data_IF_096298214628
#
_entry.id   IF_096298214628
#
_cell.length_a   1.000
_cell.length_b   1.000
_cell.length_c   1.000
_cell.angle_alpha   90.00
_cell.angle_beta   90.00
_cell.angle_gamma   90.00
#
_symmetry.space_group_name_H-M   'P 1'
#
loop_
_entity.id
_entity.type
_entity.pdbx_description
1 polymer ?
#
# COMPACT_ATOMS: atom_id res chain seq x y z
N UNK A 1 -26.17 -4.83 24.37
CA UNK A 1 -25.09 -5.03 23.28
C UNK A 1 -25.44 -4.35 22.00
N UNK A 2 -24.68 -3.53 21.26
CA UNK A 2 -25.41 -3.00 20.00
C UNK A 2 -25.14 -3.81 19.32
N UNK A 3 -26.05 -4.46 17.99
CA UNK A 3 -25.66 -5.18 16.87
C UNK A 3 -24.72 -4.94 16.17
N UNK A 4 -24.86 -3.35 15.96
CA UNK A 4 -23.85 -2.53 15.33
C UNK A 4 -22.25 -2.73 15.26
N UNK A 5 -22.08 -3.29 16.15
CA UNK A 5 -20.21 -3.36 16.88
C UNK A 5 -20.26 -5.30 16.25
N UNK A 6 -20.80 -5.69 16.06
CA UNK A 6 -20.33 -7.20 15.65
C UNK A 6 -20.70 -7.33 14.25
N UNK A 7 -20.87 -6.24 13.15
CA UNK A 7 -21.03 -6.22 11.83
C UNK A 7 -19.86 -5.46 11.59
N UNK A 8 -19.15 -4.77 12.09
CA UNK A 8 -18.04 -3.81 11.77
C UNK A 8 -16.79 -4.86 12.15
N UNK A 9 -17.14 -5.73 13.28
CA UNK A 9 -15.74 -6.44 13.82
C UNK A 9 -15.49 -7.67 12.70
N UNK A 10 -16.57 -8.27 12.21
CA UNK A 10 -16.91 -9.17 11.25
C UNK A 10 -16.41 -8.66 10.05
N UNK A 11 -16.64 -7.68 9.39
CA UNK A 11 -16.16 -7.09 8.09
C UNK A 11 -14.78 -7.05 8.87
N UNK A 12 -14.33 -6.67 9.65
CA UNK A 12 -12.50 -6.25 9.80
C UNK A 12 -11.63 -7.29 10.23
N UNK A 13 -12.28 -8.45 10.64
CA UNK A 13 -11.80 -9.86 10.63
C UNK A 13 -11.89 -10.70 9.34
N UNK A 14 -12.85 -10.12 8.53
CA UNK A 14 -12.61 -10.76 7.18
C UNK A 14 -11.82 -9.89 6.24
N UNK A 15 -11.54 -8.68 6.60
CA UNK A 15 -10.43 -8.25 5.40
C UNK A 15 -9.28 -8.30 6.06
N UNK A 16 -9.00 -8.38 7.39
CA UNK A 16 -7.60 -8.78 7.64
C UNK A 16 -7.29 -10.54 7.37
N UNK A 17 -8.31 -11.16 7.14
CA UNK A 17 -7.79 -12.31 7.28
C UNK A 17 -8.01 -12.37 5.08
N UNK A 18 -8.79 -11.94 4.60
CA UNK A 18 -8.57 -11.75 3.14
C UNK A 18 -6.91 -10.81 2.84
N UNK A 19 -6.66 -9.84 3.83
CA UNK A 19 -5.13 -9.79 3.51
C UNK A 19 -4.24 -10.76 3.86
N UNK A 20 -4.17 -11.22 4.93
CA UNK A 20 -3.72 -12.63 4.72
C UNK A 20 -3.04 -13.51 3.90
N UNK A 21 -4.21 -14.04 3.81
CA UNK A 21 -4.52 -14.79 2.29
C UNK A 21 -4.06 -14.55 0.84
N UNK A 22 -4.47 -13.26 0.52
CA UNK A 22 -3.54 -12.27 -0.71
C UNK A 22 -1.74 -11.93 -0.52
N UNK A 23 -1.81 -11.75 0.75
CA UNK A 23 -0.20 -12.08 1.28
C UNK A 23 0.37 -13.30 0.91
N UNK A 24 -0.17 -14.01 1.26
CA UNK A 24 0.38 -15.67 1.77
C UNK A 24 0.46 -16.45 0.21
N UNK A 25 -0.94 -15.98 -0.29
CA UNK A 25 -0.87 -16.59 -1.95
C UNK A 25 0.02 -15.71 -2.94
N UNK A 26 0.18 -14.39 -2.76
CA UNK A 26 1.36 -13.78 -3.33
C UNK A 26 3.14 -14.06 -3.39
N UNK A 27 2.79 -14.61 -1.62
CA UNK A 27 4.52 -15.08 -1.37
C UNK A 27 4.84 -16.65 -1.96
N UNK A 28 3.85 -17.34 -2.35
CA UNK A 28 3.95 -18.30 -2.76
C UNK A 28 4.52 -18.71 -4.51
N UNK A 29 4.21 -17.28 -5.41
CA UNK A 29 4.44 -17.43 -5.89
C UNK A 29 6.02 -16.63 -6.55
N UNK A 30 6.29 -16.16 -4.86
CA UNK A 30 7.80 -15.30 -4.96
C UNK A 30 8.70 -16.02 -4.08
N UNK A 31 9.72 -16.91 -4.78
CA UNK A 31 10.69 -17.39 -4.24
C UNK A 31 11.77 -17.08 -3.36
N UNK A 32 11.45 -17.89 -2.56
CA UNK A 32 12.00 -16.95 -0.84
C UNK A 32 13.40 -17.15 -1.39
N UNK A 33 13.60 -15.41 -1.16
CA UNK A 33 15.34 -15.49 -0.62
C UNK A 33 15.32 -14.85 0.17
N UNK A 34 15.12 -15.05 1.78
CA UNK A 34 16.08 -14.21 2.82
C UNK A 34 16.97 -13.74 2.28
N UNK A 35 17.34 -12.13 2.35
CA UNK A 35 18.01 -11.00 2.21
C UNK A 35 18.28 -10.82 3.58
N UNK A 36 19.49 -10.70 3.80
CA UNK A 36 19.65 -10.04 5.09
C UNK A 36 19.87 -8.29 5.18
N UNK A 37 19.43 -7.79 6.26
CA UNK A 37 19.13 -6.08 6.00
C UNK A 37 20.39 -5.84 5.82
N UNK A 38 20.43 -4.84 4.62
CA UNK A 38 21.15 -3.45 4.97
C UNK A 38 20.76 -2.55 6.11
N UNK A 39 20.67 -2.26 7.30
CA UNK A 39 20.33 -1.42 7.99
C UNK A 39 21.44 -0.34 7.98
N UNK A 40 21.47 0.67 7.47
CA UNK A 40 22.22 1.71 7.60
C UNK A 40 21.53 2.43 8.38
N UNK A 41 22.13 2.62 9.79
CA UNK A 41 22.16 4.22 10.64
C UNK A 41 22.42 4.92 9.92
N UNK A 42 21.08 6.15 9.65
CA UNK A 42 21.29 6.98 9.35
C UNK A 42 20.90 8.00 10.78
N UNK A 43 21.80 7.93 11.45
CA UNK A 43 22.43 9.19 12.79
C UNK A 43 22.15 10.16 11.88
N UNK A 44 21.07 10.72 11.91
CA UNK A 44 21.04 12.56 11.18
C UNK A 44 19.59 12.43 11.79
N UNK A 45 19.25 13.51 12.55
CA UNK A 45 18.26 14.55 12.42
C UNK A 45 17.03 14.30 12.03
N UNK A 46 15.92 14.13 12.75
CA UNK A 46 14.79 13.61 11.74
C UNK A 46 14.60 13.91 10.60
N UNK A 47 14.47 12.93 9.63
CA UNK A 47 14.74 12.66 8.09
C UNK A 47 12.95 13.33 7.76
N UNK A 48 13.21 14.21 6.85
CA UNK A 48 11.79 15.28 6.04
C UNK A 48 11.33 14.02 5.37
N UNK A 49 10.28 12.87 6.34
CA UNK A 49 9.89 11.85 5.18
C UNK A 49 8.89 12.31 4.79
N UNK A 50 9.36 13.01 3.26
CA UNK A 50 8.30 13.14 2.42
C UNK A 50 8.70 12.49 0.93
N UNK A 51 7.98 11.77 1.03
CA UNK A 51 8.81 10.57 -0.12
C UNK A 51 7.02 10.38 -0.81
N UNK A 52 6.43 10.52 -1.05
CA UNK A 52 5.37 10.85 -1.81
C UNK A 52 4.91 9.66 -2.54
N UNK A 53 6.08 8.77 -3.14
CA UNK A 53 6.01 7.97 -3.98
C UNK A 53 6.98 6.75 -3.44
N UNK A 54 6.80 6.66 -2.25
CA UNK A 54 7.78 5.70 -1.14
C UNK A 54 9.32 5.89 -1.20
N UNK A 55 10.30 5.71 -0.68
CA UNK A 55 11.11 4.99 -0.58
C UNK A 55 11.39 3.49 -1.79
N UNK A 56 11.20 3.98 -2.98
CA UNK A 56 11.23 2.69 -3.79
C UNK A 56 12.03 1.83 -3.31
N UNK A 57 11.62 0.20 -3.67
CA UNK A 57 12.11 -0.46 -3.75
C UNK A 57 13.38 -1.02 -5.19
N UNK A 58 14.79 -0.22 -4.95
CA UNK A 58 15.54 0.46 -5.24
C UNK A 58 17.00 -0.50 -5.83
N UNK A 59 16.49 -2.06 -5.15
CA UNK A 59 17.84 -2.78 -5.15
C UNK A 59 17.20 -4.09 -6.40
N UNK A 60 16.14 -3.22 -7.19
CA UNK A 60 15.48 -4.54 -8.37
C UNK A 60 15.20 -3.84 -9.53
N UNK A 61 15.24 -2.52 -9.58
CA UNK A 61 15.09 -1.95 -10.92
C UNK A 61 16.63 -1.88 -11.73
N UNK A 62 16.78 -2.21 -12.77
CA UNK A 62 18.09 -2.23 -13.46
C UNK A 62 18.05 -0.64 -14.06
N UNK A 63 18.86 0.27 -13.53
CA UNK A 63 18.77 1.65 -13.85
C UNK A 63 19.14 1.47 -15.40
N UNK A 64 18.54 2.45 -16.13
CA UNK A 64 18.36 2.61 -17.99
C UNK A 64 19.98 2.82 -18.01
N UNK A 65 20.55 3.17 -17.04
CA UNK A 65 21.99 3.42 -17.27
C UNK A 65 23.37 2.44 -16.48
N UNK A 66 23.99 1.75 -17.66
CA UNK A 66 24.58 0.08 -17.37
C UNK A 66 25.23 0.09 -18.98
N UNK A 67 26.12 -1.20 -18.44
CA UNK A 67 27.47 -1.44 -19.51
C UNK A 67 27.18 -1.53 -20.82
N UNK A 68 25.85 -2.14 -21.09
CA UNK A 68 25.37 -2.53 -22.46
C UNK A 68 24.38 -1.71 -23.16
N UNK A 69 23.51 -1.02 -22.09
CA UNK A 69 22.28 -0.12 -22.82
C UNK A 69 22.81 1.16 -21.99
N UNK A 70 23.30 2.43 -23.60
CA UNK A 70 22.88 3.78 -23.56
C UNK A 70 21.62 4.61 -24.57
N UNK A 71 20.59 5.12 -23.18
CA UNK A 71 19.44 5.66 -24.28
C UNK A 71 20.06 6.95 -24.49
N UNK A 72 19.23 7.77 -25.83
CA UNK A 72 19.75 9.10 -26.09
C UNK A 72 18.82 10.15 -25.01
N UNK A 73 20.00 10.80 -24.90
CA UNK A 73 19.25 12.27 -24.08
C UNK A 73 18.10 12.24 -24.30
N UNK A 74 17.54 12.77 -25.69
CA UNK A 74 15.98 13.13 -26.02
C UNK A 74 15.18 11.57 -25.42
N UNK A 75 15.47 10.38 -25.90
CA UNK A 75 14.96 8.87 -25.15
C UNK A 75 14.77 9.24 -23.46
N UNK A 76 15.87 9.99 -22.76
CA UNK A 76 15.39 9.80 -21.03
C UNK A 76 14.85 10.85 -21.07
N UNK A 77 14.73 12.26 -21.45
CA UNK A 77 13.57 13.40 -21.05
C UNK A 77 11.95 12.59 -21.69
N UNK A 78 11.59 12.23 -22.64
CA UNK A 78 10.95 11.72 -23.14
C UNK A 78 9.84 10.31 -22.02
N UNK A 79 10.90 9.52 -21.70
CA UNK A 79 10.45 8.38 -19.82
C UNK A 79 10.48 9.01 -19.03
N UNK A 80 11.39 10.38 -18.91
CA UNK A 80 11.41 11.16 -17.43
C UNK A 80 9.40 11.99 -17.36
N UNK A 81 9.05 12.50 -18.85
CA UNK A 81 7.76 12.77 -18.92
C UNK A 81 6.39 12.59 -18.93
N UNK A 82 7.11 11.06 -19.00
CA UNK A 82 5.97 10.02 -19.31
C UNK A 82 5.80 9.28 -17.45
N UNK A 83 6.72 9.82 -16.99
CA UNK A 83 7.15 8.70 -15.49
C UNK A 83 7.22 7.26 -15.78
N UNK A 84 7.55 6.87 -16.97
CA UNK A 84 8.04 5.33 -17.42
C UNK A 84 9.54 5.31 -16.36
N UNK A 85 10.28 6.17 -16.36
CA UNK A 85 11.33 6.38 -15.39
C UNK A 85 10.99 7.31 -14.29
N UNK A 86 11.63 7.60 -13.30
CA UNK A 86 11.95 8.80 -12.25
C UNK A 86 13.24 8.93 -12.11
N UNK A 87 13.21 10.34 -12.47
CA UNK A 87 14.69 10.54 -12.05
C UNK A 87 15.42 10.61 -10.57
N UNK A 88 14.95 10.55 -9.78
CA UNK A 88 15.38 10.92 -8.10
C UNK A 88 15.59 9.18 -8.14
N UNK A 89 15.02 8.03 -8.80
CA UNK A 89 14.90 6.95 -8.81
C UNK A 89 15.98 5.69 -9.56
N UNK A 90 16.32 6.64 -10.52
CA UNK A 90 17.74 6.26 -11.33
C UNK A 90 18.98 6.93 -10.85
N UNK A 91 18.91 8.11 -10.17
CA UNK A 91 20.18 8.55 -9.36
C UNK A 91 20.37 7.81 -8.11
N UNK A 92 19.10 7.55 -7.95
CA UNK A 92 19.43 6.28 -6.55
C UNK A 92 20.32 4.56 -7.00
N UNK A 93 19.45 4.24 -7.91
CA UNK A 93 20.15 3.12 -8.87
C UNK A 93 21.04 3.42 -9.33
N UNK A 94 21.72 4.17 -9.82
CA UNK A 94 23.16 4.41 -10.08
C UNK A 94 24.20 4.23 -8.66
N UNK A 95 23.75 5.14 -7.48
CA UNK A 95 24.70 5.24 -6.40
C UNK A 95 24.72 3.87 -5.74
N UNK A 96 23.86 3.36 -6.23
CA UNK A 96 23.95 1.83 -5.88
C UNK A 96 24.85 0.72 -6.08
N UNK A 97 25.28 1.01 -7.44
CA UNK A 97 26.60 0.39 -8.45
C UNK A 97 27.80 1.05 -7.56
N UNK A 98 28.01 2.18 -6.75
CA UNK A 98 29.38 2.70 -6.26
C UNK A 98 30.25 1.66 -5.03
N UNK A 99 31.41 1.75 -5.62
CA UNK A 99 31.81 0.88 -4.10
C UNK A 99 31.33 1.29 -2.71
N UNK A 100 31.38 0.75 -1.84
CA UNK A 100 30.90 0.75 -0.54
C UNK A 100 31.87 1.82 0.13
N UNK A 101 33.28 1.74 -0.58
CA UNK A 101 33.56 2.70 0.03
C UNK A 101 33.55 4.20 -0.35
N UNK A 102 32.71 4.72 -1.23
CA UNK A 102 32.45 6.03 -1.93
C UNK A 102 31.03 6.95 -0.90
N UNK A 103 32.08 8.04 -0.30
CA UNK A 103 30.97 8.81 0.16
C UNK A 103 30.27 9.38 -1.06
N UNK A 104 29.29 10.22 -0.68
CA UNK A 104 28.18 10.75 -1.43
C UNK A 104 29.13 11.47 -2.68
N UNK A 105 29.29 12.68 -2.80
CA UNK A 105 30.33 13.42 -3.10
C UNK A 105 31.04 12.38 -4.38
N UNK A 106 31.98 11.30 -4.15
CA UNK A 106 33.16 10.56 -5.13
C UNK A 106 31.66 9.66 -5.52
N UNK A 107 30.17 9.43 -5.23
CA UNK A 107 29.54 8.59 -6.45
C UNK A 107 28.74 9.73 -7.42
N UNK A 108 28.48 10.66 -6.91
CA UNK A 108 27.98 12.09 -7.70
C UNK A 108 28.90 12.39 -8.78
N UNK A 109 30.37 12.21 -8.39
CA UNK A 109 31.49 12.56 -9.60
C UNK A 109 31.39 11.18 -10.40
N UNK A 110 31.47 9.91 -10.24
CA UNK A 110 31.49 8.73 -10.76
C UNK A 110 30.31 8.69 -11.72
N UNK A 111 29.19 8.83 -11.25
CA UNK A 111 28.10 9.33 -12.45
C UNK A 111 28.15 10.43 -13.45
N UNK A 112 28.69 11.46 -12.97
CA UNK A 112 29.17 12.75 -13.68
C UNK A 112 30.21 11.99 -15.01
N UNK A 113 31.14 11.33 -14.24
CA UNK A 113 32.28 10.64 -15.56
C UNK A 113 31.88 9.19 -16.08
N UNK A 114 30.89 8.88 -15.64
CA UNK A 114 29.72 7.81 -16.63
C UNK A 114 29.64 8.26 -17.76
N UNK A 115 28.66 9.48 -17.54
CA UNK A 115 27.64 10.41 -18.66
C UNK A 115 29.01 10.95 -19.59
N UNK A 116 30.43 11.40 -19.28
CA UNK A 116 30.98 11.85 -20.08
C UNK A 116 32.05 10.85 -21.10
N UNK A 117 31.88 9.65 -20.59
CA UNK A 117 32.16 8.79 -21.03
C UNK A 117 30.95 8.04 -22.43
N UNK A 118 30.27 8.21 -21.88
CA UNK A 118 29.09 7.92 -22.73
C UNK A 118 28.20 8.48 -23.83
N UNK A 119 28.48 9.61 -23.53
CA UNK A 119 27.48 10.74 -24.77
C UNK A 119 28.99 11.74 -25.04
N UNK A 120 28.19 12.30 -25.64
CA UNK A 120 29.03 13.34 -26.92
C UNK A 120 27.95 14.62 -26.51
N UNK A 121 28.34 15.75 -26.92
CA UNK A 121 28.22 16.76 -27.16
C UNK A 121 27.24 16.96 -27.79
N UNK A 122 25.87 18.17 -28.69
CA UNK A 122 25.45 18.69 -27.17
C UNK A 122 25.34 17.89 -25.60
N UNK A 123 23.73 16.57 -26.13
CA UNK A 123 23.85 16.19 -25.04
C UNK A 123 24.31 15.39 -23.59
N UNK A 124 25.60 15.19 -23.82
CA UNK A 124 26.40 15.05 -22.63
C UNK A 124 26.46 16.17 -21.61
N UNK A 125 26.19 17.02 -22.04
CA UNK A 125 26.34 18.79 -21.59
C UNK A 125 24.89 19.21 -20.61
N UNK A 126 24.08 18.79 -21.59
CA UNK A 126 22.80 18.91 -20.80
C UNK A 126 22.37 17.42 -20.13
N UNK A 127 22.57 16.63 -20.60
CA UNK A 127 22.73 15.30 -18.96
C UNK A 127 23.24 15.91 -17.98
N UNK A 128 24.48 16.11 -17.64
CA UNK A 128 25.06 16.82 -17.05
C UNK A 128 24.68 17.72 -16.13
N UNK A 129 23.98 18.48 -16.62
CA UNK A 129 23.52 19.72 -16.54
C UNK A 129 22.38 19.54 -15.62
N UNK A 130 21.30 18.37 -15.79
CA UNK A 130 20.67 18.27 -14.99
C UNK A 130 21.11 17.41 -14.10
N UNK A 131 21.92 15.88 -13.68
CA UNK A 131 22.58 15.63 -12.65
C UNK A 131 22.70 16.91 -12.08
N UNK A 132 23.89 18.01 -12.28
CA UNK A 132 24.25 18.65 -11.36
C UNK A 132 23.47 19.39 -10.32
N UNK A 133 22.44 19.73 -11.56
CA UNK A 133 21.30 20.90 -10.74
C UNK A 133 20.34 19.62 -9.89
N UNK A 134 20.28 18.64 -10.07
CA UNK A 134 19.81 17.74 -8.49
C UNK A 134 20.93 17.11 -7.41
N UNK A 135 22.41 17.22 -7.93
CA UNK A 135 22.92 17.06 -7.17
C UNK A 135 23.08 18.43 -6.02
N UNK A 136 23.38 20.22 -6.18
CA UNK A 136 23.32 21.16 -5.90
C UNK A 136 21.84 20.61 -4.95
N UNK A 137 20.65 20.70 -5.59
CA UNK A 137 19.51 21.00 -4.75
C UNK A 137 19.16 19.35 -3.50
N UNK A 138 19.70 18.42 -3.90
CA UNK A 138 19.90 17.80 -2.53
C UNK A 138 21.28 18.52 -1.38
N UNK A 139 22.38 18.73 -2.21
CA UNK A 139 22.60 19.69 -0.98
C UNK A 139 22.25 20.99 -0.44
N UNK A 140 21.84 21.77 -1.06
CA UNK A 140 20.66 23.12 -0.49
C UNK A 140 19.45 21.89 0.62
N UNK A 141 19.23 21.63 0.36
CA UNK A 141 17.80 20.40 0.95
C UNK A 141 18.51 20.11 2.48
N UNK A 142 19.63 19.31 2.27
CA UNK A 142 20.12 18.73 4.12
C UNK A 142 20.25 19.61 4.48
N UNK A 143 20.30 20.78 4.37
CA UNK A 143 20.35 22.19 4.79
C UNK A 143 19.66 23.14 5.65
N UNK A 144 18.57 22.51 4.74
CA UNK A 144 17.19 23.96 4.91
C UNK A 144 16.33 22.78 6.47
N UNK A 145 16.21 23.86 7.14
CA UNK A 145 15.27 23.47 8.48
C UNK A 145 14.21 24.11 7.89
N UNK A 146 12.99 22.89 8.15
CA UNK A 146 11.85 23.15 8.26
C UNK A 146 11.44 22.53 9.83
N UNK A 147 10.08 23.31 9.93
CA UNK A 147 9.80 23.46 11.36
C UNK A 147 8.82 21.73 11.36
N UNK A 148 8.88 20.75 12.37
CA UNK A 148 8.69 19.76 12.25
C UNK A 148 7.02 19.59 12.86
N UNK A 149 6.84 20.70 13.33
CA UNK A 149 5.23 20.75 13.80
C UNK A 149 4.06 21.16 12.72
N UNK A 150 4.90 21.64 11.16
CA UNK A 150 4.26 21.54 10.33
C UNK A 150 3.23 20.52 9.87
N UNK A 151 2.30 20.62 8.74
CA UNK A 151 1.32 19.46 8.27
C UNK A 151 2.33 19.13 6.84
N UNK A 152 1.76 18.23 6.36
CA UNK A 152 2.84 17.54 5.21
C UNK A 152 2.36 18.40 4.18
N UNK A 153 1.08 19.21 3.95
CA UNK A 153 0.72 19.58 2.87
C UNK A 153 1.65 21.29 3.00
N UNK A 154 2.01 21.88 4.29
CA UNK A 154 2.96 22.80 4.34
C UNK A 154 4.32 22.72 4.33
N UNK A 155 5.08 21.57 4.60
CA UNK A 155 5.80 21.07 4.00
C UNK A 155 6.03 20.67 3.17
N UNK A 156 5.74 20.18 2.41
CA UNK A 156 5.48 20.15 0.54
C UNK A 156 5.53 20.90 -0.38
N UNK A 157 4.72 22.32 0.19
CA UNK A 157 4.39 23.59 -0.36
C UNK A 157 5.69 24.05 -0.36
N UNK A 158 6.91 23.95 1.10
CA UNK A 158 7.92 25.05 1.38
C UNK A 158 8.72 24.20 -0.03
N UNK A 159 9.08 22.72 0.33
CA UNK A 159 10.18 21.99 -0.49
C UNK A 159 9.73 22.25 -2.20
N UNK A 160 8.38 22.26 -2.80
CA UNK A 160 8.14 22.58 -3.60
C UNK A 160 8.77 23.97 -4.41
N UNK A 161 8.27 24.67 -3.93
CA UNK A 161 8.97 26.38 -3.82
C UNK A 161 10.62 26.02 -4.28
N UNK A 162 11.25 25.46 -3.06
CA UNK A 162 12.33 25.43 -2.83
C UNK A 162 13.10 24.80 -4.82
N UNK A 163 12.74 23.90 -4.43
CA UNK A 163 12.98 22.93 -5.83
C UNK A 163 12.47 23.66 -7.52
N UNK A 164 11.47 24.73 -7.27
CA UNK A 164 11.70 25.59 -8.34
C UNK A 164 12.46 27.01 -8.57
N UNK A 165 13.21 27.28 -7.20
CA UNK A 165 14.16 27.73 -7.41
C UNK A 165 15.60 27.60 -7.56
N UNK A 166 15.69 26.21 -7.34
CA UNK A 166 17.31 25.78 -7.65
C UNK A 166 16.81 25.44 -9.30
N UNK A 167 16.22 24.11 -9.45
CA UNK A 167 16.10 23.64 -10.52
C UNK A 167 15.56 24.65 -11.39
N UNK A 168 14.42 25.40 -11.18
CA UNK A 168 13.51 25.82 -12.30
C UNK A 168 12.34 25.05 -12.74
N UNK A 169 11.31 25.75 -13.36
CA UNK A 169 10.70 25.10 -13.68
C UNK A 169 10.70 23.86 -14.47
N UNK A 170 11.06 23.52 -15.68
CA UNK A 170 11.51 22.71 -16.34
C UNK A 170 12.50 21.35 -15.87
N UNK A 171 13.45 21.88 -14.84
CA UNK A 171 14.10 20.37 -14.44
C UNK A 171 13.22 20.34 -13.30
N UNK A 172 12.48 20.58 -12.51
CA UNK A 172 11.67 20.26 -11.53
C UNK A 172 10.47 19.82 -12.01
N UNK A 173 9.67 19.88 -13.58
CA UNK A 173 8.73 19.02 -13.49
C UNK A 173 9.75 17.53 -14.10
N UNK A 174 10.64 17.88 -14.64
CA UNK A 174 11.28 16.51 -15.29
C UNK A 174 11.64 15.81 -14.13
N UNK A 175 12.23 16.01 -12.68
CA UNK A 175 12.56 15.30 -11.34
C UNK A 175 11.35 15.06 -10.77
N UNK A 176 10.49 15.74 -10.42
CA UNK A 176 9.59 15.92 -9.61
C UNK A 176 8.10 15.65 -10.10
N UNK A 177 7.85 16.11 -11.27
CA UNK A 177 6.40 16.32 -11.66
C UNK A 177 5.36 15.09 -11.52
N UNK A 178 6.22 13.37 -11.51
CA UNK A 178 5.10 12.47 -10.70
C UNK A 178 4.89 12.63 -9.53
N UNK A 179 5.89 12.76 -8.91
CA UNK A 179 5.58 12.99 -7.47
C UNK A 179 4.62 14.37 -7.51
N UNK A 180 4.62 15.38 -8.12
CA UNK A 180 3.99 16.42 -7.76
C UNK A 180 2.55 15.86 -7.37
N UNK A 181 2.45 15.38 -9.11
CA UNK A 181 0.62 14.85 -9.55
C UNK A 181 0.18 13.92 -8.37
N UNK A 182 1.08 12.60 -7.45
CA UNK A 182 1.04 12.12 -6.78
C UNK A 182 0.31 12.39 -5.32
N UNK A 183 0.95 14.03 -5.17
CA UNK A 183 0.26 14.90 -3.69
C UNK A 183 -1.16 15.26 -4.56
N UNK A 184 -0.84 16.10 -5.68
CA UNK A 184 -2.18 16.42 -5.87
C UNK A 184 -3.59 15.31 -6.00
N UNK A 185 -2.99 14.15 -6.32
CA UNK A 185 -4.09 13.35 -6.32
C UNK A 185 -4.75 13.01 -5.14
N UNK A 186 -3.22 13.07 -4.09
CA UNK A 186 -4.05 12.29 -2.50
C UNK A 186 -4.70 13.22 -1.74
N UNK A 187 -4.91 14.11 -1.83
CA UNK A 187 -6.10 15.22 -1.58
C UNK A 187 -6.83 15.18 -2.52
N UNK A 188 -6.96 15.52 -3.70
CA UNK A 188 -8.10 15.64 -4.63
C UNK A 188 -8.77 14.49 -4.74
N UNK A 189 -8.45 12.96 -4.65
CA UNK A 189 -9.01 12.37 -4.76
C UNK A 189 -9.93 12.05 -3.17
N UNK A 190 -9.13 11.69 -1.88
CA UNK A 190 -9.60 12.21 -0.63
C UNK A 190 -11.73 12.81 -0.64
N UNK A 191 -11.03 13.95 -0.84
CA UNK A 191 -11.94 15.29 -1.53
C UNK A 191 -13.58 14.39 -2.45
N UNK A 192 -12.99 14.25 -3.90
CA UNK A 192 -13.78 13.35 -4.15
C UNK A 192 -14.49 12.63 -3.79
N UNK A 193 -13.57 11.32 -2.88
CA UNK A 193 -14.60 10.33 -2.09
C UNK A 193 -15.52 10.68 -1.13
N UNK A 194 -14.92 11.90 -0.50
CA UNK A 194 -16.04 12.52 0.64
C UNK A 194 -17.12 13.55 -0.33
N UNK A 195 -17.27 14.13 -0.71
CA UNK A 195 -18.34 14.59 -1.54
C UNK A 195 -19.11 14.33 -2.74
N UNK A 196 -18.65 13.12 -3.20
CA UNK A 196 -19.27 12.33 -4.36
C UNK A 196 -20.31 11.48 -3.72
N UNK A 197 -20.61 10.57 -2.92
CA UNK A 197 -21.26 10.09 -1.44
C UNK A 197 -22.58 9.63 -2.58
N UNK A 198 -22.68 10.86 -2.81
CA UNK A 198 -24.67 11.11 -3.34
C UNK A 198 -24.67 10.48 -4.31
N UNK A 199 -23.70 10.13 -5.42
CA UNK A 199 -23.74 9.66 -6.98
C UNK A 199 -23.66 8.57 -7.17
N UNK A 200 -24.57 7.77 -8.19
CA UNK A 200 -24.55 6.70 -8.25
C UNK A 200 -23.13 5.96 -8.99
N UNK A 201 -22.98 4.68 -8.19
CA UNK A 201 -22.10 4.11 -8.16
C UNK A 201 -21.04 4.17 -9.34
N UNK A 202 -21.79 3.86 -10.61
CA UNK A 202 -21.19 3.24 -12.29
C UNK A 202 -20.29 4.85 -12.00
N UNK A 203 -21.12 6.47 -11.53
CA UNK A 203 -20.57 7.26 -12.21
C UNK A 203 -19.13 7.82 -11.27
N UNK A 204 -19.80 7.17 -10.25
CA UNK A 204 -18.50 7.99 -9.05
C UNK A 204 -17.69 7.41 -9.48
N UNK A 205 -16.99 5.99 -10.17
CA UNK A 205 -16.17 5.09 -10.09
C UNK A 205 -15.43 6.01 -11.55
N UNK A 206 -16.37 6.19 -12.32
CA UNK A 206 -15.71 6.60 -13.50
C UNK A 206 -15.67 8.36 -13.16
N UNK A 207 -15.65 8.52 -12.40
CA UNK A 207 -15.67 10.77 -12.62
C UNK A 207 -14.29 10.24 -11.68
N UNK A 208 -14.32 9.14 -10.63
CA UNK A 208 -12.67 9.30 -9.92
C UNK A 208 -11.59 8.99 -10.89
N UNK A 209 -11.86 8.11 -11.48
CA UNK A 209 -10.80 7.89 -12.56
C UNK A 209 -10.66 8.71 -13.79
N UNK A 210 -11.19 9.98 -13.65
CA UNK A 210 -11.31 10.87 -14.81
C UNK A 210 -10.33 11.67 -13.72
N UNK A 211 -10.73 11.99 -12.40
CA UNK A 211 -10.14 13.06 -11.45
C UNK A 211 -8.42 12.28 -11.82
N UNK A 212 -8.15 11.09 -11.60
CA UNK A 212 -7.27 10.59 -11.28
C UNK A 212 -6.09 10.58 -13.22
N UNK A 213 -7.22 10.09 -13.75
CA UNK A 213 -6.42 10.47 -15.39
C UNK A 213 -5.79 12.17 -15.66
N UNK A 214 -6.87 12.97 -15.52
CA UNK A 214 -6.65 14.59 -15.33
C UNK A 214 -5.37 15.04 -14.56
N UNK A 215 -5.43 14.21 -13.35
CA UNK A 215 -4.15 15.11 -12.34
C UNK A 215 -3.29 14.08 -12.37
N UNK A 216 -2.84 13.41 -12.90
CA UNK A 216 -1.54 12.23 -13.26
C UNK A 216 -1.20 12.40 -14.53
N UNK A 217 -2.15 13.23 -15.72
CA UNK A 217 -1.70 13.61 -17.49
C UNK A 217 -1.26 12.62 -17.85
N UNK A 218 0.28 13.28 -17.97
CA UNK A 218 1.21 12.06 -18.93
C UNK A 218 1.82 11.25 -18.38
N UNK A 219 1.75 11.04 -16.95
CA UNK A 219 2.12 10.28 -15.53
C UNK A 219 1.09 8.70 -15.45
N UNK A 220 -0.05 9.15 -16.29
CA UNK A 220 -0.80 8.52 -15.60
C UNK A 220 -1.11 7.15 -15.80
N UNK A 221 -0.49 6.49 -17.29
CA UNK A 221 -0.39 4.94 -17.09
C UNK A 221 0.86 4.31 -16.24
N UNK A 222 1.78 5.15 -15.95
CA UNK A 222 2.96 4.95 -15.24
C UNK A 222 2.82 4.89 -13.83
N UNK A 223 1.65 5.54 -13.52
CA UNK A 223 1.13 5.91 -12.01
C UNK A 223 0.49 4.27 -11.99
N UNK A 224 -0.65 4.37 -12.42
CA UNK A 224 -1.46 3.27 -12.62
C UNK A 224 -0.85 1.66 -12.73
N UNK A 225 0.40 1.47 -13.66
CA UNK A 225 0.70 0.44 -13.54
C UNK A 225 1.56 -0.39 -12.77
N UNK A 226 2.00 0.83 -11.34
CA UNK A 226 2.58 0.61 -10.10
C UNK A 226 1.85 0.31 -8.86
N UNK A 227 0.47 0.86 -8.95
CA UNK A 227 -0.65 0.30 -7.79
C UNK A 227 -1.15 -0.81 -7.45
N UNK A 228 -1.28 -1.01 -6.15
CA UNK A 228 -1.61 -2.06 -5.94
C UNK A 228 -2.64 -2.36 -6.01
N UNK A 229 -3.39 -3.49 -7.08
CA UNK A 229 -4.58 -4.13 -7.67
C UNK A 229 -5.59 -4.43 -5.97
N UNK A 230 -4.99 -4.48 -4.80
CA UNK A 230 -6.18 -4.86 -3.68
C UNK A 230 -6.55 -3.19 -3.13
N UNK A 231 -5.95 -2.24 -3.36
CA UNK A 231 -6.04 -0.57 -3.19
C UNK A 231 -6.97 -0.45 -4.12
N UNK A 232 -6.21 -0.66 -5.08
CA UNK A 232 -7.52 -0.04 -6.12
C UNK A 232 -9.46 -1.18 -6.17
N UNK A 233 -8.71 -2.02 -5.81
CA UNK A 233 -10.02 -2.78 -5.63
C UNK A 233 -10.90 -2.69 -4.64
N UNK A 234 -10.58 -2.02 -3.07
CA UNK A 234 -10.88 -1.10 -1.96
C UNK A 234 -11.10 0.09 -2.58
N UNK A 235 -10.77 0.51 -3.05
CA UNK A 235 -11.19 1.79 -3.43
C UNK A 235 -12.39 2.09 -4.57
N UNK A 236 -12.36 1.00 -5.17
CA UNK A 236 -13.85 0.79 -5.71
C UNK A 236 -14.73 0.14 -5.24
N UNK A 237 -14.59 -0.77 -4.28
CA UNK A 237 -15.60 -0.89 -3.45
C UNK A 237 -16.16 0.47 -2.05
N UNK A 238 -14.94 1.21 -1.77
CA UNK A 238 -15.38 2.17 -0.80
C UNK A 238 -16.00 3.31 -2.02
N UNK A 239 -16.06 3.54 -3.42
CA UNK A 239 -17.02 4.45 -4.23
C UNK A 239 -18.11 3.80 -4.74
N UNK A 240 -18.33 2.50 -4.43
CA UNK A 240 -20.05 1.53 -4.56
C UNK A 240 -20.19 1.49 -3.25
N UNK A 241 -20.32 1.94 -1.91
CA UNK A 241 -20.49 1.43 -0.50
C UNK A 241 -22.04 1.54 -0.53
N UNK A 242 -22.50 2.76 -0.85
CA UNK A 242 -23.85 3.34 -0.76
C UNK A 242 -24.75 2.44 -1.64
N UNK A 243 -23.91 2.08 -2.81
CA UNK A 243 -24.85 0.96 -4.27
C UNK A 243 -24.92 -0.57 -3.03
N UNK A 244 -24.06 -1.03 -2.87
CA UNK A 244 -23.72 -1.80 -2.39
C UNK A 244 -24.35 -2.08 -0.98
N UNK A 245 -24.62 -1.28 -0.14
CA UNK A 245 -25.37 -1.23 0.93
C UNK A 245 -26.69 -1.13 1.03
N UNK A 246 -27.83 -1.63 -0.37
CA UNK A 246 -28.66 -1.36 -0.68
C UNK A 246 -28.91 -2.61 -1.54
N UNK A 247 -28.07 -3.46 -1.56
CA UNK A 247 -28.47 -4.81 -2.88
C UNK A 247 -28.30 -5.94 -1.49
N UNK A 248 -29.54 -7.17 -1.64
CA UNK A 248 -29.19 -7.93 -0.81
C UNK A 248 -28.47 -8.62 -0.73
N UNK A 249 -28.22 -9.82 0.84
CA UNK A 249 -27.03 -10.34 0.49
C UNK A 249 -26.18 -11.11 -0.88
N UNK A 250 -27.02 -11.59 -1.39
CA UNK A 250 -27.03 -12.59 -2.83
C UNK A 250 -26.22 -11.46 -4.25
N UNK A 251 -27.05 -10.96 -3.87
CA UNK A 251 -26.62 -9.36 -4.94
C UNK A 251 -25.46 -9.05 -4.65
N UNK A 252 -25.26 -8.70 -3.40
CA UNK A 252 -23.92 -8.14 -2.98
C UNK A 252 -22.85 -8.66 -2.94
N UNK A 253 -23.26 -10.01 -3.11
CA UNK A 253 -21.74 -11.19 -3.11
C UNK A 253 -21.56 -11.05 -4.39
N UNK A 254 -22.47 -11.53 -4.93
CA UNK A 254 -22.58 -11.35 -6.67
C UNK A 254 -21.83 -10.17 -7.50
N UNK A 255 -21.85 -8.68 -7.07
CA UNK A 255 -21.08 -7.93 -7.36
C UNK A 255 -19.82 -7.62 -6.29
N UNK A 256 -19.31 -8.21 -5.67
CA UNK A 256 -18.28 -8.11 -5.29
C UNK A 256 -17.40 -9.34 -5.80
N UNK A 257 -17.90 -10.04 -6.06
CA UNK A 257 -17.02 -11.43 -6.89
C UNK A 257 -16.71 -10.77 -8.21
N UNK A 258 -17.78 -10.21 -8.82
CA UNK A 258 -17.32 -9.70 -9.98
C UNK A 258 -16.36 -8.63 -10.15
N UNK A 259 -16.23 -7.65 -8.93
CA UNK A 259 -15.21 -6.94 -8.67
C UNK A 259 -13.73 -7.60 -8.13
N UNK A 260 -13.64 -8.49 -7.75
CA UNK A 260 -12.66 -9.58 -7.28
C UNK A 260 -12.00 -10.02 -8.89
N UNK A 261 -12.64 -10.84 -9.42
CA UNK A 261 -12.38 -11.06 -11.10
C UNK A 261 -11.38 -9.85 -11.95
N UNK A 262 -12.25 -8.66 -11.56
CA UNK A 262 -11.77 -7.62 -12.65
C UNK A 262 -10.44 -7.20 -12.01
N UNK A 263 -10.05 -7.26 -10.28
CA UNK A 263 -8.79 -6.84 -10.35
C UNK A 263 -8.14 -7.95 -10.01
N UNK A 264 -8.51 -9.33 -9.79
CA UNK A 264 -7.56 -10.57 -9.83
C UNK A 264 -7.37 -11.61 -10.58
N UNK A 265 -8.45 -11.70 -11.41
CA UNK A 265 -8.89 -12.79 -12.43
C UNK A 265 -9.41 -13.74 -11.62
N UNK A 266 -10.16 -14.78 -12.35
CA UNK A 266 -10.63 -16.10 -11.95
C UNK A 266 -10.21 -16.68 -10.72
N UNK A 267 -9.07 -16.82 -11.00
CA UNK A 267 -8.34 -18.03 -9.91
C UNK A 267 -8.29 -17.59 -8.66
N UNK A 268 -8.27 -16.25 -8.61
CA UNK A 268 -8.06 -15.53 -7.36
C UNK A 268 -9.23 -15.65 -6.55
N UNK A 269 -10.07 -15.01 -7.93
CA UNK A 269 -11.86 -14.48 -6.74
C UNK A 269 -12.28 -16.07 -6.74
N UNK A 270 -12.21 -16.83 -6.98
CA UNK A 270 -12.41 -18.22 -6.55
C UNK A 270 -11.98 -19.04 -5.48
N UNK A 271 -10.84 -18.30 -5.69
CA UNK A 271 -9.93 -18.61 -4.15
C UNK A 271 -10.93 -18.16 -2.93
N UNK A 272 -10.78 -16.68 -3.06
CA UNK A 272 -11.52 -15.95 -2.16
C UNK A 272 -12.68 -16.03 -1.98
N UNK A 273 -13.65 -16.46 -2.69
CA UNK A 273 -14.85 -17.28 -2.38
C UNK A 273 -14.99 -18.13 -1.73
N UNK A 274 -14.39 -19.52 -1.89
CA UNK A 274 -13.99 -20.45 -1.13
C UNK A 274 -13.45 -20.39 0.12
N UNK A 275 -12.40 -19.33 0.47
CA UNK A 275 -12.52 -18.68 2.00
C UNK A 275 -13.75 -18.33 2.84
N UNK A 276 -14.07 -17.41 1.92
CA UNK A 276 -15.43 -16.63 2.77
C UNK A 276 -16.11 -17.53 2.95
N UNK A 277 -16.54 -18.63 1.65
CA UNK A 277 -17.66 -19.89 2.24
C UNK A 277 -17.09 -20.84 3.71
N UNK A 278 -15.89 -21.12 3.22
CA UNK A 278 -14.98 -21.65 4.81
C UNK A 278 -15.31 -20.86 6.21
N UNK A 279 -15.08 -19.85 5.68
CA UNK A 279 -15.40 -18.72 7.05
C UNK A 279 -16.51 -18.35 7.59
N UNK A 280 -17.77 -18.84 6.70
CA UNK A 280 -18.97 -18.48 7.10
C UNK A 280 -19.51 -19.58 7.82
N UNK A 281 -18.70 -20.83 7.53
CA UNK A 281 -19.04 -21.79 8.02
C UNK A 281 -18.28 -22.12 9.09
N UNK A 282 -17.69 -21.58 9.25
CA UNK A 282 -16.71 -21.83 10.91
C UNK A 282 -17.40 -20.86 11.67
N UNK A 283 -17.42 -19.72 11.26
CA UNK A 283 -18.91 -18.75 12.14
C UNK A 283 -20.11 -19.11 12.52
N UNK A 284 -20.40 -20.33 11.48
CA UNK A 284 -22.03 -20.36 11.73
C UNK A 284 -21.58 -21.80 12.85
N UNK A 285 -20.72 -22.64 12.81
CA UNK A 285 -20.54 -23.38 13.85
C UNK A 285 -20.06 -23.26 15.46
N UNK A 286 -19.36 -21.74 15.28
CA UNK A 286 -18.93 -20.76 16.21
C UNK A 286 -20.17 -20.54 17.18
N UNK A 287 -21.17 -20.24 16.56
CA UNK A 287 -22.74 -19.34 17.27
C UNK A 287 -23.45 -20.74 17.24
N UNK A 288 -23.21 -21.93 16.71
CA UNK A 288 -24.30 -23.21 16.94
C UNK A 288 -23.74 -23.19 18.52
N UNK A 289 -22.36 -23.93 18.93
CA UNK A 289 -21.99 -24.17 20.03
C UNK A 289 -21.78 -22.80 21.10
N UNK A 290 -21.64 -21.30 20.79
CA UNK A 290 -22.15 -20.59 21.90
C UNK A 290 -23.86 -20.69 22.17
N UNK A 291 -24.74 -20.99 21.38
CA UNK A 291 -26.12 -20.74 21.28
C UNK A 291 -26.26 -22.53 22.89
N UNK A 292 -25.87 -23.86 21.95
CA UNK A 292 -25.74 -24.93 22.73
C UNK A 292 -25.25 -24.40 23.89
N UNK A 293 -23.73 -24.22 24.04
CA UNK A 293 -23.48 -23.78 25.46
C UNK A 293 -24.28 -23.05 26.71
N UNK A 294 -24.96 -22.11 26.09
CA UNK A 294 -26.13 -21.14 26.95
C UNK A 294 -26.76 -22.17 27.33
N UNK A 295 -28.13 -22.73 26.39
CA UNK A 295 -28.92 -23.41 26.35
C UNK A 295 -28.69 -24.47 27.90
N UNK A 296 -27.07 -25.17 27.56
CA UNK A 296 -26.99 -26.38 28.41
C UNK A 296 -26.23 -25.16 29.77
N UNK A 297 -25.78 -23.98 30.14
CA UNK A 297 -25.67 -23.60 31.44
C UNK A 297 -27.05 -23.18 32.03
N UNK A 298 -28.33 -22.82 31.27
CA UNK A 298 -29.13 -22.10 31.61
C UNK A 298 -30.05 -23.54 31.93
N UNK A 299 -29.82 -24.51 31.58
CA UNK A 299 -30.71 -25.89 32.02
C UNK A 299 -29.54 -26.79 33.02
N UNK A 300 -28.47 -26.70 33.32
CA UNK A 300 -27.59 -27.15 34.40
C UNK A 300 -27.36 -26.33 35.72
N UNK A 301 -27.84 -25.64 35.81
CA UNK A 301 -27.09 -24.28 36.93
C UNK A 301 -27.05 -25.47 38.23
N UNK A 302 -27.20 -26.31 38.58
CA UNK A 302 -27.04 -27.39 40.05
C UNK A 302 -25.84 -27.87 39.37
N UNK A 303 -25.10 -28.05 38.20
CA UNK A 303 -24.11 -28.93 38.13
C UNK A 303 -23.10 -28.39 39.12
N UNK A 304 -21.88 -29.05 39.54
CA UNK A 304 -20.28 -28.15 40.15
C UNK A 304 -20.20 -27.75 38.94
N UNK A 305 -18.90 -26.48 38.77
CA UNK A 305 -17.96 -26.14 38.03
C UNK A 305 -17.17 -26.68 37.45
N UNK A 306 -16.75 -27.61 37.45
CA UNK A 306 -15.90 -29.03 37.10
C UNK A 306 -16.48 -30.07 36.39
N UNK A 307 -18.14 -30.16 36.29
CA UNK A 307 -18.61 -31.03 35.66
C UNK A 307 -18.76 -30.27 34.31
N UNK A 308 -19.71 -28.53 35.02
CA UNK A 308 -20.08 -27.66 33.74
C UNK A 308 -18.71 -27.64 32.89
N UNK A 309 -17.42 -27.38 33.41
CA UNK A 309 -16.06 -27.20 32.17
C UNK A 309 -16.19 -28.32 31.29
N UNK A 310 -16.21 -29.72 31.85
CA UNK A 310 -16.13 -31.25 31.47
C UNK A 310 -17.35 -31.33 30.51
N UNK A 311 -18.29 -30.74 30.15
CA UNK A 311 -19.48 -30.96 29.84
C UNK A 311 -19.34 -29.92 28.32
N UNK A 312 -18.82 -28.88 28.82
CA UNK A 312 -18.90 -27.90 27.52
C UNK A 312 -17.36 -28.05 26.79
N UNK A 313 -16.61 -28.95 27.28
CA UNK A 313 -15.47 -28.89 26.64
C UNK A 313 -15.90 -30.66 25.61
N UNK A 314 -17.04 -31.04 26.13
CA UNK A 314 -16.89 -32.05 25.20
C UNK A 314 -18.05 -31.98 23.96
N UNK A 315 -18.90 -30.77 24.59
CA UNK A 315 -19.82 -30.12 23.52
C UNK A 315 -18.80 -28.96 22.83
N UNK A 316 -17.93 -28.45 22.69
CA UNK A 316 -16.96 -27.69 21.88
C UNK A 316 -16.33 -28.85 20.98
N UNK A 317 -15.66 -29.68 21.57
CA UNK A 317 -15.03 -30.46 20.91
C UNK A 317 -15.87 -31.25 19.71
N UNK A 318 -17.17 -31.89 20.22
CA UNK A 318 -18.37 -32.15 19.01
C UNK A 318 -18.59 -31.31 18.08
N UNK A 319 -18.52 -30.08 17.88
CA UNK A 319 -19.28 -28.90 17.54
C UNK A 319 -18.14 -28.48 16.79
N UNK A 320 -16.74 -28.28 16.95
CA UNK A 320 -15.84 -27.35 16.52
C UNK A 320 -14.52 -28.37 15.75
N UNK A 321 -14.52 -29.70 16.51
CA UNK A 321 -13.71 -30.42 16.48
C UNK A 321 -12.55 -29.55 17.47
N UNK A 322 -11.45 -30.81 17.53
CA UNK A 322 -10.74 -31.07 18.77
C UNK A 322 -9.30 -29.35 18.61
N UNK A 323 -8.96 -29.36 17.60
CA UNK A 323 -7.96 -28.28 17.04
C UNK A 323 -8.58 -27.22 17.59
N UNK A 324 -9.83 -26.87 16.66
CA UNK A 324 -10.31 -25.10 16.76
C UNK A 324 -11.13 -25.39 17.93
N UNK A 325 -11.37 -26.16 18.90
CA UNK A 325 -12.10 -26.35 19.82
C UNK A 325 -11.11 -25.46 21.23
N UNK A 326 -10.03 -25.84 21.01
CA UNK A 326 -8.62 -25.14 21.97
C UNK A 326 -8.18 -23.88 21.31
N UNK A 327 -8.52 -23.65 19.98
CA UNK A 327 -8.27 -22.43 20.03
C UNK A 327 -9.35 -21.64 19.83
N UNK A 328 -10.41 -21.82 20.15
CA UNK A 328 -11.41 -21.11 20.66
C UNK A 328 -11.52 -20.56 21.82
N UNK A 329 -10.78 -21.86 22.94
CA UNK A 329 -10.34 -21.13 24.31
C UNK A 329 -10.08 -20.11 24.41
N UNK A 330 -8.63 -20.11 23.81
CA UNK A 330 -7.53 -19.67 23.61
C UNK A 330 -8.09 -17.85 23.63
N UNK A 331 -8.65 -17.96 21.90
CA UNK A 331 -9.37 -16.13 21.77
C UNK A 331 -10.12 -15.66 22.95
N UNK A 332 -11.45 -16.41 23.55
CA UNK A 332 -12.20 -16.17 24.41
C UNK A 332 -10.65 -15.71 25.82
N UNK A 333 -10.07 -16.48 25.90
CA UNK A 333 -9.08 -16.25 27.02
C UNK A 333 -8.40 -14.79 26.98
N UNK A 334 -8.30 -14.42 25.60
CA UNK A 334 -7.49 -13.04 25.31
C UNK A 334 -8.68 -12.07 25.47
N UNK A 335 -10.08 -12.15 24.75
CA UNK A 335 -11.11 -11.38 25.08
C UNK A 335 -11.32 -10.98 26.44
N UNK A 336 -11.44 -12.43 26.96
CA UNK A 336 -11.59 -11.56 28.51
C UNK A 336 -10.54 -10.89 29.06
N UNK A 337 -9.34 -11.16 28.88
CA UNK A 337 -7.83 -10.26 29.40
C UNK A 337 -7.96 -9.06 28.98
N UNK A 338 -8.38 -8.48 27.46
CA UNK A 338 -8.39 -7.29 27.09
C UNK A 338 -9.54 -6.64 27.82
N UNK A 339 -10.76 -6.92 27.83
CA UNK A 339 -11.77 -6.42 28.73
C UNK A 339 -11.68 -6.16 30.21
N UNK A 340 -10.65 -6.88 30.75
CA UNK A 340 -10.22 -6.81 32.31
C UNK A 340 -9.27 -5.54 32.20
N UNK A 341 -8.64 -5.11 31.32
CA UNK A 341 -7.14 -4.20 31.51
C UNK A 341 -7.74 -2.99 30.68
N UNK A 342 -9.04 -2.71 30.38
CA UNK A 342 -10.33 -1.47 29.95
C UNK A 342 -10.58 -1.19 31.03
N UNK A 343 -10.81 -1.55 31.94
CA UNK A 343 -11.65 -1.34 33.33
C UNK A 343 -10.39 -0.60 34.01
#
# INVERSE_FOLDING_TARGET
MNKKIFITFGVLIGVILIYFTINWAMRNESGDKKKDKFSMNSDSKEDLNIFPLGRGNYDNQESLFGDNNSISYGEFIEKLKTGEINFVWEVWAMRGKCPENYGPEQCDNSILSYIDSHYQPPERDSMKNLFRSYFRYENEIRQMEINPNMSFEERYEILKKKRREILKNENADLIFGMEESKVEFMDAGKNFINTSRKMNGNDRVKNYETLKRKLYGSYYEAMVSREDKFDNFQTEILLREEELNKLNSQEKDSKIYNLQIKYFGKEVADKMQKAKEESLTEDNKIKDYEQKAQEFLSKNGSLSEKEKEEKLKDLRTQILGKEEGEAYVRRKAIEELDKSVKK
#
